data_IF_142782924221
#
_entry.id   IF_142782924221
#
_cell.length_a   1.000
_cell.length_b   1.000
_cell.length_c   1.000
_cell.angle_alpha   90.00
_cell.angle_beta   90.00
_cell.angle_gamma   90.00
#
_symmetry.space_group_name_H-M   'P 1'
#
loop_
_entity.id
_entity.type
_entity.pdbx_description
1 polymer ?
#
# COMPACT_ATOMS: atom_id res chain seq x y z
N UNK A 1 -20.62 41.53 -0.86
CA UNK A 1 -19.28 42.50 -0.49
C UNK A 1 -18.89 42.75 0.97
N UNK A 2 -17.72 41.37 0.92
CA UNK A 2 -16.55 41.97 1.81
C UNK A 2 -15.72 41.06 1.31
N UNK A 3 -14.74 41.50 0.66
CA UNK A 3 -13.18 40.87 0.06
C UNK A 3 -12.43 41.39 1.43
N UNK A 4 -11.48 40.33 1.71
CA UNK A 4 -10.57 40.93 2.30
C UNK A 4 -10.06 39.34 3.13
N UNK A 5 -8.82 38.19 2.92
CA UNK A 5 -7.89 38.07 3.33
C UNK A 5 -7.35 37.50 2.44
N UNK A 6 -6.41 37.86 1.60
CA UNK A 6 -4.77 37.46 0.53
C UNK A 6 -3.74 37.79 1.75
N UNK A 7 -3.22 36.80 2.22
CA UNK A 7 -1.52 36.92 2.17
C UNK A 7 -0.82 36.01 3.47
N UNK A 8 0.38 35.71 3.19
CA UNK A 8 1.54 34.97 3.29
C UNK A 8 1.14 33.48 3.44
N UNK A 9 1.72 32.25 3.36
CA UNK A 9 3.05 31.79 3.38
C UNK A 9 3.86 31.93 2.84
N UNK A 10 4.85 32.40 1.86
CA UNK A 10 5.87 31.68 1.08
C UNK A 10 7.60 31.81 1.94
N UNK A 11 8.30 30.20 1.94
CA UNK A 11 9.51 29.99 1.83
C UNK A 11 9.96 30.16 3.52
N UNK A 12 10.73 28.56 3.95
CA UNK A 12 11.75 28.79 4.41
C UNK A 12 12.54 27.39 4.06
N UNK A 13 13.51 27.67 3.13
CA UNK A 13 14.77 27.38 2.89
C UNK A 13 15.85 26.86 3.98
N UNK A 14 16.28 25.85 3.67
CA UNK A 14 18.10 25.58 4.03
C UNK A 14 18.21 25.94 5.55
N UNK A 15 18.57 25.12 6.36
CA UNK A 15 20.02 25.08 7.05
C UNK A 15 20.30 23.53 7.26
N UNK A 16 21.41 23.57 6.32
CA UNK A 16 22.47 22.37 6.50
C UNK A 16 23.28 22.90 7.97
N UNK A 17 23.23 22.20 9.05
CA UNK A 17 24.53 22.30 9.81
C UNK A 17 25.04 21.20 9.62
N UNK A 18 26.91 21.42 9.37
CA UNK A 18 28.11 20.39 9.45
C UNK A 18 27.96 20.69 11.01
N UNK A 19 28.10 19.29 11.01
CA UNK A 19 28.87 18.59 12.70
C UNK A 19 29.91 17.76 12.46
N UNK A 20 31.14 18.82 11.69
CA UNK A 20 32.23 18.35 11.81
C UNK A 20 33.26 17.76 13.59
N UNK A 21 32.82 16.04 13.59
CA UNK A 21 33.25 16.05 15.08
C UNK A 21 34.59 14.91 15.23
N UNK A 22 35.30 15.54 15.46
CA UNK A 22 36.90 15.83 16.10
C UNK A 22 37.11 13.78 15.68
N UNK A 23 38.41 13.83 14.94
CA UNK A 23 39.18 12.68 14.69
C UNK A 23 39.79 12.49 16.04
N UNK A 24 39.77 11.50 16.92
CA UNK A 24 40.77 10.52 18.00
C UNK A 24 41.92 10.04 17.41
N UNK A 25 42.73 10.49 17.75
CA UNK A 25 44.17 10.32 17.93
C UNK A 25 44.57 8.99 18.40
N UNK A 26 44.25 7.41 18.38
CA UNK A 26 44.91 6.58 18.91
C UNK A 26 45.92 6.05 18.76
N UNK A 27 46.57 5.88 19.00
CA UNK A 27 48.32 5.34 18.71
C UNK A 27 48.40 4.08 18.39
N UNK A 28 49.48 3.26 17.44
CA UNK A 28 49.40 1.92 16.80
C UNK A 28 50.13 1.33 18.13
N UNK A 29 49.19 0.13 18.86
CA UNK A 29 49.66 -0.69 19.38
C UNK A 29 50.38 -2.07 18.31
N UNK A 30 51.60 -1.68 18.89
CA UNK A 30 52.46 -2.91 17.82
C UNK A 30 52.06 -4.47 18.44
N UNK A 31 51.55 -5.05 17.63
CA UNK A 31 51.23 -6.76 17.99
C UNK A 31 52.10 -7.52 16.65
N UNK A 32 52.91 -8.06 16.95
CA UNK A 32 53.24 -9.44 15.98
C UNK A 32 52.91 -9.57 14.59
N UNK A 33 53.47 -9.83 13.63
CA UNK A 33 53.44 -10.17 12.52
C UNK A 33 53.37 -11.46 11.83
N UNK A 34 53.28 -12.40 12.81
CA UNK A 34 53.30 -13.70 12.97
C UNK A 34 52.02 -14.71 13.52
N UNK A 35 50.71 -15.06 13.10
CA UNK A 35 49.56 -15.75 12.79
C UNK A 35 48.77 -15.80 11.97
N UNK A 36 48.60 -15.13 10.85
CA UNK A 36 47.68 -15.37 10.21
C UNK A 36 47.49 -16.38 9.67
N UNK A 37 46.82 -17.49 9.95
CA UNK A 37 46.71 -18.43 9.29
C UNK A 37 45.37 -18.88 9.72
N UNK A 38 44.48 -18.73 8.55
CA UNK A 38 42.82 -19.79 8.33
C UNK A 38 41.99 -19.19 9.58
N UNK A 39 41.82 -17.97 9.98
CA UNK A 39 40.27 -17.85 10.05
C UNK A 39 39.40 -17.82 8.89
N UNK A 40 39.33 -19.07 8.38
CA UNK A 40 38.23 -20.01 8.70
C UNK A 40 37.10 -19.29 8.31
N UNK A 41 36.47 -19.43 7.31
CA UNK A 41 34.67 -19.44 6.98
C UNK A 41 34.42 -20.06 8.34
N UNK A 42 33.71 -19.30 9.51
CA UNK A 42 32.43 -19.88 10.28
C UNK A 42 31.96 -19.95 9.20
N UNK A 43 30.96 -20.71 9.12
CA UNK A 43 29.68 -21.01 8.31
C UNK A 43 29.07 -20.36 8.99
N UNK A 44 28.03 -19.59 8.91
CA UNK A 44 27.04 -19.47 9.37
C UNK A 44 25.90 -20.52 9.42
N UNK A 45 25.82 -21.39 10.79
CA UNK A 45 25.19 -22.33 11.17
C UNK A 45 23.81 -21.46 11.80
N UNK A 46 22.81 -21.48 10.43
CA UNK A 46 21.60 -20.84 11.53
C UNK A 46 20.66 -21.69 12.74
N UNK A 47 21.18 -22.93 12.97
CA UNK A 47 21.20 -23.45 13.93
C UNK A 47 22.05 -23.25 15.19
N UNK A 48 22.81 -22.29 15.23
CA UNK A 48 23.14 -21.06 16.65
C UNK A 48 23.57 -20.16 16.66
N UNK A 49 23.45 -19.70 15.86
CA UNK A 49 22.97 -17.83 15.65
C UNK A 49 22.06 -17.23 14.75
N UNK A 50 20.78 -17.56 15.45
CA UNK A 50 19.44 -17.35 14.46
C UNK A 50 19.47 -15.81 14.06
N UNK A 51 20.37 -14.77 14.48
CA UNK A 51 20.93 -13.84 14.07
C UNK A 51 21.69 -13.49 12.37
N UNK A 52 22.14 -14.68 11.75
CA UNK A 52 22.86 -15.03 10.62
C UNK A 52 22.10 -15.03 9.98
N UNK A 53 21.69 -14.40 8.79
CA UNK A 53 21.39 -14.42 7.86
C UNK A 53 22.56 -14.82 7.09
N UNK A 54 22.17 -15.83 6.09
CA UNK A 54 22.98 -16.09 5.02
C UNK A 54 23.19 -14.78 3.99
N UNK A 55 24.48 -13.85 3.88
CA UNK A 55 24.33 -13.09 3.29
C UNK A 55 24.11 -13.43 1.52
N UNK A 56 23.22 -13.99 0.67
CA UNK A 56 23.47 -14.41 -0.46
C UNK A 56 24.38 -13.92 -1.34
N UNK A 57 25.38 -14.56 -1.56
CA UNK A 57 26.45 -14.30 -2.25
C UNK A 57 26.06 -13.66 -3.91
N UNK A 58 26.38 -12.89 -4.10
CA UNK A 58 26.14 -12.28 -5.73
C UNK A 58 26.31 -13.14 -6.48
N UNK A 59 25.69 -13.59 -7.83
CA UNK A 59 26.13 -14.11 -8.63
C UNK A 59 26.99 -13.35 -9.67
N UNK A 60 27.93 -14.24 -10.31
CA UNK A 60 28.70 -13.03 -11.51
C UNK A 60 28.17 -14.27 -12.92
N UNK A 61 28.11 -15.19 -12.54
CA UNK A 61 27.40 -16.35 -13.70
C UNK A 61 25.95 -17.31 -13.28
N UNK A 62 25.23 -17.67 -14.27
CA UNK A 62 24.07 -18.40 -13.84
C UNK A 62 24.62 -19.80 -13.34
N UNK A 63 25.72 -20.40 -13.47
CA UNK A 63 26.55 -21.43 -12.52
C UNK A 63 26.50 -21.26 -11.49
N UNK A 64 26.71 -20.33 -10.60
CA UNK A 64 26.56 -19.66 -9.47
C UNK A 64 25.56 -19.98 -8.71
N UNK A 65 24.65 -20.29 -9.18
CA UNK A 65 22.78 -20.12 -8.96
C UNK A 65 22.22 -21.31 -8.88
N UNK A 66 22.72 -22.67 -8.77
CA UNK A 66 22.63 -23.91 -9.04
C UNK A 66 22.29 -24.21 -10.24
N UNK A 67 21.29 -25.15 -10.11
CA UNK A 67 21.05 -25.80 -11.73
C UNK A 67 20.71 -24.48 -12.85
N UNK A 68 21.17 -24.75 -13.43
CA UNK A 68 21.25 -23.43 -14.90
C UNK A 68 19.97 -23.45 -15.56
N UNK A 69 19.45 -25.02 -15.30
CA UNK A 69 17.59 -24.90 -16.29
C UNK A 69 17.01 -24.34 -15.09
N UNK A 70 17.06 -23.97 -13.87
CA UNK A 70 16.32 -23.43 -13.12
C UNK A 70 16.40 -22.00 -12.57
N UNK A 71 17.36 -21.76 -12.54
CA UNK A 71 18.34 -20.65 -12.06
C UNK A 71 19.08 -19.64 -13.11
N UNK A 72 18.72 -18.31 -13.16
CA UNK A 72 19.70 -17.29 -13.71
C UNK A 72 20.43 -16.21 -12.88
N UNK A 73 21.54 -15.73 -13.38
CA UNK A 73 22.19 -14.65 -12.55
C UNK A 73 21.82 -12.98 -13.29
N UNK A 74 20.99 -12.72 -12.28
CA UNK A 74 20.04 -11.31 -12.93
C UNK A 74 20.39 -10.36 -11.87
N UNK A 75 21.60 -9.33 -12.45
CA UNK A 75 21.78 -7.74 -11.73
C UNK A 75 22.39 -8.42 -10.07
N UNK A 76 23.34 -9.56 -10.40
CA UNK A 76 23.94 -10.25 -9.16
C UNK A 76 22.95 -10.87 -8.24
N UNK A 77 21.54 -11.32 -8.78
CA UNK A 77 20.81 -12.16 -7.60
C UNK A 77 20.35 -13.42 -8.64
N UNK A 78 20.06 -14.73 -8.20
CA UNK A 78 19.72 -15.79 -8.30
C UNK A 78 17.85 -15.91 -8.40
N UNK A 79 17.98 -15.83 -9.76
CA UNK A 79 16.27 -15.69 -9.96
C UNK A 79 15.99 -17.20 -10.49
N UNK A 80 14.85 -17.57 -10.00
CA UNK A 80 14.20 -18.52 -10.62
C UNK A 80 13.47 -18.64 -12.40
N UNK A 81 14.19 -19.34 -13.06
CA UNK A 81 13.94 -19.67 -14.36
C UNK A 81 12.45 -20.29 -14.72
N UNK A 82 11.89 -19.99 -15.67
CA UNK A 82 10.73 -20.34 -16.19
C UNK A 82 10.28 -20.50 -17.52
N UNK A 83 9.72 -21.50 -18.60
CA UNK A 83 9.30 -21.81 -19.52
C UNK A 83 7.72 -21.61 -19.60
N UNK A 84 7.12 -22.06 -18.93
CA UNK A 84 5.98 -21.84 -18.64
C UNK A 84 5.26 -21.68 -17.07
N UNK A 85 3.77 -21.11 -17.02
CA UNK A 85 3.48 -21.20 -15.70
C UNK A 85 3.39 -22.05 -14.55
N UNK A 86 3.31 -23.43 -14.89
CA UNK A 86 3.50 -24.34 -14.20
C UNK A 86 5.13 -24.27 -13.52
N UNK A 87 6.25 -24.33 -14.29
CA UNK A 87 7.48 -24.20 -14.03
C UNK A 87 7.65 -23.39 -12.72
N UNK A 88 7.13 -22.42 -12.03
CA UNK A 88 7.09 -21.18 -11.40
C UNK A 88 6.33 -21.77 -9.66
N UNK A 89 5.30 -22.90 -10.20
CA UNK A 89 4.58 -23.61 -9.10
C UNK A 89 4.59 -24.64 -8.76
N UNK A 90 5.85 -25.11 -9.15
CA UNK A 90 6.68 -26.73 -8.89
C UNK A 90 7.52 -27.01 -9.13
N UNK A 91 8.81 -26.85 -8.23
CA UNK A 91 10.31 -26.53 -8.17
C UNK A 91 10.68 -27.85 -7.13
N UNK A 92 11.80 -28.33 -8.33
CA UNK A 92 12.64 -30.07 -7.37
C UNK A 92 13.31 -29.48 -5.84
N UNK A 93 13.70 -28.57 -6.09
CA UNK A 93 14.38 -27.56 -4.70
C UNK A 93 13.82 -27.86 -3.64
N UNK A 94 12.74 -27.68 -3.83
CA UNK A 94 11.47 -26.93 -2.67
C UNK A 94 10.49 -28.12 -2.67
N UNK A 95 10.79 -29.24 -2.46
CA UNK A 95 10.14 -30.26 -2.79
C UNK A 95 8.43 -30.59 -3.65
N UNK A 96 8.89 -29.76 -4.66
CA UNK A 96 7.67 -29.60 -5.17
C UNK A 96 6.80 -28.30 -5.06
N UNK A 97 7.43 -27.69 -4.28
CA UNK A 97 6.40 -26.28 -3.75
C UNK A 97 7.08 -25.19 -4.46
N UNK A 98 6.33 -24.43 -4.38
CA UNK A 98 6.42 -23.18 -5.22
C UNK A 98 7.42 -22.37 -4.78
N UNK A 99 8.35 -21.74 -5.38
CA UNK A 99 9.47 -20.44 -5.33
C UNK A 99 8.41 -19.76 -3.79
N UNK A 100 9.65 -19.40 -3.10
CA UNK A 100 9.56 -18.82 -1.73
C UNK A 100 8.34 -17.44 -1.85
N UNK A 101 8.53 -16.77 -3.33
CA UNK A 101 8.05 -15.39 -3.66
C UNK A 101 6.54 -15.99 -4.10
N UNK A 102 6.60 -16.68 -4.77
CA UNK A 102 5.38 -17.51 -5.17
C UNK A 102 4.48 -18.60 -4.12
N UNK A 103 4.39 -18.01 -2.99
CA UNK A 103 3.66 -18.84 -2.31
C UNK A 103 2.43 -18.63 -1.54
N UNK A 104 2.00 -17.11 -2.10
CA UNK A 104 1.21 -16.20 -2.07
C UNK A 104 -0.49 -16.43 -2.78
N UNK A 105 -1.31 -15.69 -2.36
CA UNK A 105 -2.87 -17.04 -3.00
C UNK A 105 -2.32 -16.61 -4.80
N UNK A 106 -1.97 -15.52 -5.24
CA UNK A 106 -1.90 -15.39 -6.23
C UNK A 106 -1.12 -16.33 -7.52
N UNK A 107 -0.30 -17.18 -6.51
CA UNK A 107 1.16 -17.38 -7.22
C UNK A 107 2.03 -16.80 -7.99
N UNK A 108 2.75 -17.56 -8.93
CA UNK A 108 3.78 -16.26 -9.91
C UNK A 108 2.85 -16.88 -11.37
N UNK A 109 3.49 -16.09 -12.40
CA UNK A 109 3.06 -15.80 -13.57
C UNK A 109 4.87 -15.85 -14.07
N UNK A 110 5.07 -16.36 -15.41
CA UNK A 110 6.69 -16.48 -15.92
C UNK A 110 6.68 -15.54 -16.86
N UNK A 111 7.23 -14.72 -16.79
CA UNK A 111 7.63 -13.61 -16.88
C UNK A 111 9.21 -12.69 -17.72
N UNK A 112 9.32 -12.45 -18.72
CA UNK A 112 10.28 -12.91 -19.19
C UNK A 112 11.65 -14.36 -18.71
N UNK A 113 11.19 -15.18 -18.98
CA UNK A 113 11.57 -16.23 -18.36
C UNK A 113 12.22 -16.77 -16.67
N UNK A 114 11.38 -15.03 -16.34
CA UNK A 114 12.06 -14.99 -14.82
C UNK A 114 10.42 -15.64 -14.02
N UNK A 115 10.50 -16.69 -12.73
CA UNK A 115 9.10 -16.39 -11.89
C UNK A 115 8.98 -15.17 -11.48
N UNK A 116 8.02 -14.51 -11.46
CA UNK A 116 7.37 -13.22 -10.68
C UNK A 116 5.83 -13.07 -10.05
N UNK A 117 6.20 -13.24 -8.90
CA UNK A 117 4.97 -12.89 -8.37
C UNK A 117 3.73 -12.33 -9.35
N UNK A 118 2.60 -13.02 -9.29
CA UNK A 118 1.57 -12.16 -10.06
C UNK A 118 0.82 -10.67 -8.96
N UNK A 119 1.20 -10.14 -9.67
CA UNK A 119 0.64 -8.83 -9.15
C UNK A 119 -0.88 -8.65 -8.65
N UNK A 120 -1.26 -8.58 -7.40
CA UNK A 120 -2.76 -8.04 -7.40
C UNK A 120 -3.47 -7.07 -8.06
N UNK A 121 -4.44 -6.35 -8.36
CA UNK A 121 -5.18 -5.42 -8.89
C UNK A 121 -6.15 -4.93 -7.48
N UNK A 122 -6.88 -6.04 -7.30
CA UNK A 122 -7.65 -5.49 -6.23
C UNK A 122 -7.85 -6.91 -4.61
N UNK A 123 -8.54 -6.23 -3.86
CA UNK A 123 -8.60 -7.31 -2.85
C UNK A 123 -9.45 -8.52 -2.95
N UNK A 124 -10.42 -8.75 -3.62
CA UNK A 124 -10.87 -9.61 -4.07
C UNK A 124 -10.31 -10.79 -4.62
N UNK A 125 -8.99 -10.74 -5.20
CA UNK A 125 -8.50 -11.39 -6.08
C UNK A 125 -7.58 -12.05 -4.85
N UNK A 126 -7.32 -11.39 -3.66
CA UNK A 126 -6.61 -11.93 -2.67
C UNK A 126 -7.31 -12.90 -1.45
N UNK A 127 -8.48 -12.92 -1.84
CA UNK A 127 -9.30 -13.93 -0.77
C UNK A 127 -9.38 -13.03 0.20
N UNK A 128 -8.99 -13.54 1.59
CA UNK A 128 -8.97 -13.04 2.77
C UNK A 128 -7.67 -11.78 3.09
N UNK A 129 -7.01 -11.56 2.29
CA UNK A 129 -6.15 -10.71 2.71
C UNK A 129 -6.23 -9.53 1.81
N UNK A 130 -5.15 -8.39 1.58
CA UNK A 130 -5.94 -6.99 0.93
C UNK A 130 -4.60 -6.90 -0.63
N UNK A 131 -5.14 -6.19 -0.90
CA UNK A 131 -3.98 -5.88 -2.21
C UNK A 131 -3.50 -4.47 -1.90
N UNK A 132 -2.01 -4.40 -1.31
CA UNK A 132 -1.40 -3.78 -1.36
C UNK A 132 -0.12 -3.13 -2.43
N UNK A 133 0.18 -2.44 -2.97
CA UNK A 133 1.11 -2.26 -4.51
C UNK A 133 1.43 -3.38 -4.93
N UNK A 134 0.21 -3.80 -5.70
CA UNK A 134 0.69 -5.08 -6.05
C UNK A 134 1.10 -6.74 -5.34
N UNK A 135 1.27 -6.34 -4.05
CA UNK A 135 0.96 -7.64 -3.13
C UNK A 135 -0.41 -7.92 -2.22
N UNK A 136 -1.01 -9.26 -2.25
CA UNK A 136 -1.64 -9.70 -1.39
C UNK A 136 -1.47 -9.63 0.20
N UNK A 137 -1.35 -8.65 1.32
CA UNK A 137 -0.66 -8.55 2.51
C UNK A 137 -1.80 -8.85 3.50
N UNK A 138 -1.53 -9.61 5.16
CA UNK A 138 -2.65 -9.27 6.19
C UNK A 138 -3.15 -7.83 6.05
N UNK A 139 -4.30 -8.12 6.37
CA UNK A 139 -4.67 -6.23 6.36
C UNK A 139 -4.44 -6.31 7.97
N UNK A 140 -4.37 -4.59 8.27
CA UNK A 140 -3.97 -4.09 8.86
C UNK A 140 -5.08 -4.05 10.27
N UNK A 141 -5.18 -4.24 11.88
CA UNK A 141 -5.99 -4.38 12.89
C UNK A 141 -6.42 -2.74 13.09
N UNK A 142 -7.64 -2.37 12.27
CA UNK A 142 -8.43 -1.26 12.95
C UNK A 142 -7.43 0.16 12.43
N UNK A 143 -8.24 1.17 12.94
CA UNK A 143 -8.24 2.66 12.85
C UNK A 143 -8.34 3.53 13.93
N UNK A 144 -7.92 4.87 13.93
CA UNK A 144 -8.14 6.58 14.90
C UNK A 144 -8.48 6.91 14.16
N UNK A 145 -8.56 6.95 12.81
CA UNK A 145 -9.08 8.15 11.99
C UNK A 145 -9.62 7.63 10.51
N UNK A 146 -10.32 8.62 9.79
CA UNK A 146 -10.53 8.40 8.61
C UNK A 146 -10.65 9.41 7.62
N UNK A 147 -10.97 9.17 6.14
CA UNK A 147 -11.93 10.35 5.51
C UNK A 147 -13.10 10.09 4.23
N UNK A 148 -13.32 10.55 3.58
CA UNK A 148 -14.81 10.01 2.88
C UNK A 148 -14.26 11.31 1.64
N UNK A 149 -13.83 10.19 -0.13
CA UNK A 149 -14.01 11.05 -0.71
C UNK A 149 -14.38 11.05 -1.98
N UNK A 150 -15.21 11.78 -2.37
CA UNK A 150 -15.14 13.48 -1.98
C UNK A 150 -16.01 13.91 -0.45
N UNK A 151 -15.52 14.89 0.40
CA UNK A 151 -16.06 15.38 1.34
C UNK A 151 -17.13 15.61 1.81
N UNK A 152 -17.50 16.28 0.36
CA UNK A 152 -18.71 17.21 -0.10
C UNK A 152 -19.19 16.71 -1.66
N UNK A 153 -20.31 16.49 -1.74
CA UNK A 153 -21.14 16.43 -3.25
C UNK A 153 -22.47 17.54 -3.48
N UNK A 154 -22.69 17.48 -4.51
CA UNK A 154 -23.72 18.12 -5.18
C UNK A 154 -24.75 16.94 -5.75
N UNK A 155 -25.67 16.47 -5.40
CA UNK A 155 -26.12 15.40 -6.30
C UNK A 155 -27.73 16.45 -6.83
N UNK A 156 -27.91 15.89 -8.20
CA UNK A 156 -29.55 15.70 -8.45
C UNK A 156 -30.61 14.75 -7.75
N UNK A 157 -31.36 15.46 -7.55
CA UNK A 157 -32.57 13.83 -7.19
C UNK A 157 -32.47 12.97 -8.17
N UNK A 158 -32.55 11.72 -7.75
CA UNK A 158 -32.06 10.33 -8.54
C UNK A 158 -30.80 9.96 -8.93
N UNK A 159 -30.18 11.22 -9.04
CA UNK A 159 -28.63 10.59 -9.30
C UNK A 159 -27.77 9.75 -8.07
N UNK A 160 -26.63 8.81 -8.62
CA UNK A 160 -26.39 8.05 -7.62
C UNK A 160 -24.59 8.94 -8.32
N UNK A 161 -23.91 8.60 -6.78
CA UNK A 161 -22.70 8.81 -6.67
C UNK A 161 -21.60 7.65 -5.88
N UNK A 162 -21.05 6.85 -6.36
CA UNK A 162 -20.02 6.26 -5.20
C UNK A 162 -18.76 7.28 -4.41
N UNK A 163 -19.18 7.13 -3.16
CA UNK A 163 -17.79 7.54 -2.00
C UNK A 163 -16.82 6.31 -2.09
N UNK A 164 -15.42 6.89 -1.53
CA UNK A 164 -14.36 6.03 -1.16
C UNK A 164 -14.25 6.35 0.35
N UNK A 165 -13.51 5.98 0.76
CA UNK A 165 -13.00 5.71 2.43
C UNK A 165 -11.62 5.32 2.45
N UNK A 166 -10.63 6.15 3.12
CA UNK A 166 -9.65 6.07 3.41
C UNK A 166 -9.23 5.87 5.01
N UNK A 167 -8.72 4.85 5.73
CA UNK A 167 -8.58 4.87 6.89
C UNK A 167 -6.71 5.41 7.32
N UNK A 168 -6.90 5.91 8.62
CA UNK A 168 -5.26 5.84 9.36
C UNK A 168 -5.26 5.62 10.46
N UNK A 169 -4.30 5.16 10.95
CA UNK A 169 -3.58 4.78 12.06
C UNK A 169 -2.46 5.38 12.53
N UNK A 170 -2.30 6.26 13.54
CA UNK A 170 -1.19 7.22 13.94
C UNK A 170 -0.56 8.08 12.67
N UNK A 171 -1.37 8.70 12.08
CA UNK A 171 -1.27 9.51 11.04
C UNK A 171 -0.55 8.72 9.80
N UNK A 172 -0.83 7.44 9.63
CA UNK A 172 -0.32 6.32 8.39
C UNK A 172 -1.56 5.71 8.07
N UNK A 173 -1.73 5.98 6.19
CA UNK A 173 -2.84 4.83 6.03
C UNK A 173 -2.68 3.51 5.91
N UNK A 174 -3.80 3.16 6.38
CA UNK A 174 -3.99 1.37 6.34
C UNK A 174 -4.49 0.55 5.37
N UNK A 175 -4.27 -0.63 5.28
CA UNK A 175 -4.92 -1.44 4.52
C UNK A 175 -6.16 -2.62 5.68
N UNK A 176 -7.30 -1.68 5.49
CA UNK A 176 -8.34 -2.64 6.22
C UNK A 176 -9.19 -3.74 5.27
N UNK A 177 -9.49 -4.84 6.04
CA UNK A 177 -10.54 -5.54 5.11
C UNK A 177 -11.49 -5.05 4.69
N UNK A 178 -12.03 -5.10 3.58
CA UNK A 178 -13.44 -4.97 3.01
C UNK A 178 -14.38 -4.53 3.79
N UNK A 179 -14.89 -5.60 4.77
CA UNK A 179 -15.83 -6.01 6.04
C UNK A 179 -15.68 -4.79 7.13
N UNK A 180 -13.92 -4.29 6.97
CA UNK A 180 -13.94 -3.65 7.84
C UNK A 180 -14.62 -1.89 7.80
N UNK A 181 -15.22 -1.80 6.13
CA UNK A 181 -15.87 -0.69 5.72
C UNK A 181 -17.42 -0.71 6.12
N UNK A 182 -18.55 0.02 6.88
CA UNK A 182 -19.50 -0.05 7.14
C UNK A 182 -19.86 1.31 6.82
N UNK A 183 -20.71 1.12 5.38
CA UNK A 183 -21.60 2.60 4.93
C UNK A 183 -22.67 3.10 5.82
N UNK A 184 -23.22 4.05 5.78
CA UNK A 184 -24.91 4.20 6.18
C UNK A 184 -24.97 5.31 5.73
N UNK A 185 -26.55 5.78 5.43
CA UNK A 185 -27.36 6.85 5.04
C UNK A 185 -27.52 7.14 6.81
N UNK A 186 -27.50 8.97 6.58
CA UNK A 186 -27.70 9.57 7.44
C UNK A 186 -29.14 10.53 8.26
N UNK A 187 -29.45 10.63 6.91
CA UNK A 187 -30.51 11.39 6.78
C UNK A 187 -31.91 10.71 5.46
N UNK A 188 -32.70 11.21 5.33
CA UNK A 188 -33.64 10.72 3.88
C UNK A 188 -33.22 11.66 2.33
N UNK A 189 -32.27 12.48 2.94
CA UNK A 189 -32.33 13.16 1.18
C UNK A 189 -31.30 12.27 0.55
N UNK A 190 -30.31 11.51 0.95
CA UNK A 190 -29.81 10.06 0.31
C UNK A 190 -30.32 8.72 0.80
N UNK A 191 -30.35 7.79 -0.40
CA UNK A 191 -30.30 6.47 -0.20
C UNK A 191 -28.96 5.73 -0.18
N UNK A 192 -28.37 5.03 0.64
CA UNK A 192 -27.81 3.52 0.06
C UNK A 192 -27.84 2.70 -0.76
N UNK A 193 -27.85 2.46 -1.89
CA UNK A 193 -28.04 1.66 -2.89
C UNK A 193 -26.78 0.87 -3.34
N UNK A 194 -25.80 0.45 -2.65
CA UNK A 194 -24.21 -0.35 -2.67
C UNK A 194 -23.68 0.43 -1.69
N UNK A 195 -22.47 -0.37 -1.49
CA UNK A 195 -21.58 -0.25 -0.50
C UNK A 195 -20.55 1.18 -1.15
N UNK A 196 -20.62 1.90 -0.45
CA UNK A 196 -20.13 3.58 -0.69
C UNK A 196 -21.19 4.58 -1.60
N UNK A 197 -22.60 3.63 -2.32
CA UNK A 197 -22.53 4.41 -3.32
C UNK A 197 -23.92 4.74 -2.68
N UNK A 198 -24.48 5.95 -2.69
CA UNK A 198 -25.11 6.79 -2.44
C UNK A 198 -26.14 7.56 -3.58
N UNK A 199 -27.61 7.49 -3.73
CA UNK A 199 -28.72 8.15 -4.56
C UNK A 199 -29.19 9.10 -3.84
N UNK A 200 -29.40 10.53 -4.25
CA UNK A 200 -30.25 11.71 -3.82
C UNK A 200 -31.65 10.87 -3.72
N UNK A 201 -31.95 11.77 -3.01
CA UNK A 201 -33.59 11.52 -2.77
C UNK A 201 -34.21 12.38 -2.64
N UNK A 202 -34.44 13.21 -1.28
CA UNK A 202 -35.11 14.40 -1.42
C UNK A 202 -33.99 15.28 -1.59
N UNK A 203 -34.66 16.73 -2.25
CA UNK A 203 -33.87 18.15 -2.26
C UNK A 203 -33.39 18.57 -0.59
N UNK A 204 -32.70 18.83 -0.25
CA UNK A 204 -32.09 19.54 0.48
C UNK A 204 -32.61 20.68 0.77
N UNK A 205 -32.84 21.92 1.96
CA UNK A 205 -33.53 22.97 1.50
C UNK A 205 -32.23 23.82 1.44
N UNK A 206 -31.38 23.69 0.45
CA UNK A 206 -30.42 24.69 0.07
C UNK A 206 -28.97 24.85 0.57
N UNK A 207 -29.13 24.27 1.77
CA UNK A 207 -27.78 23.63 2.50
C UNK A 207 -27.68 22.47 2.34
N UNK A 208 -26.22 22.05 1.98
CA UNK A 208 -25.36 21.00 2.42
C UNK A 208 -25.81 20.48 3.69
N UNK A 209 -26.03 18.88 3.74
CA UNK A 209 -26.44 18.33 5.26
C UNK A 209 -25.22 17.01 5.38
N UNK A 210 -25.00 16.96 6.34
CA UNK A 210 -24.28 15.56 6.96
C UNK A 210 -24.96 14.37 6.67
N UNK A 211 -24.87 13.68 5.23
CA UNK A 211 -25.89 12.76 4.90
C UNK A 211 -25.66 11.17 4.80
N UNK A 212 -24.44 10.86 4.63
CA UNK A 212 -23.94 9.74 4.91
C UNK A 212 -22.27 9.66 6.03
N UNK A 213 -22.32 8.51 6.67
CA UNK A 213 -21.26 7.98 7.27
C UNK A 213 -20.57 6.61 6.93
N UNK A 214 -19.36 6.62 6.99
CA UNK A 214 -18.37 5.39 7.09
C UNK A 214 -17.88 5.33 8.38
N UNK A 215 -17.84 3.50 9.31
CA UNK A 215 -17.08 3.51 9.82
C UNK A 215 -16.00 2.57 9.04
N UNK A 216 -14.63 2.31 9.70
CA UNK A 216 -13.65 2.17 8.82
C UNK A 216 -12.48 1.74 10.04
N UNK A 217 -12.54 0.32 10.52
CA UNK A 217 -11.47 -0.14 11.51
C UNK A 217 -12.13 0.37 12.85
N UNK A 218 -13.30 1.07 13.10
CA UNK A 218 -13.43 1.73 14.39
C UNK A 218 -13.08 2.97 14.27
N UNK A 219 -13.22 3.84 13.33
CA UNK A 219 -12.90 5.16 12.98
C UNK A 219 -14.70 5.96 12.36
N UNK A 220 -14.82 6.93 12.78
CA UNK A 220 -16.15 7.49 12.15
C UNK A 220 -15.87 8.39 10.82
N UNK A 221 -16.06 8.11 10.09
CA UNK A 221 -16.51 9.88 9.44
C UNK A 221 -17.81 10.31 8.34
N UNK A 222 -18.19 11.39 8.59
CA UNK A 222 -18.99 11.68 7.65
C UNK A 222 -18.84 12.54 6.44
N UNK A 223 -20.00 12.74 5.01
CA UNK A 223 -19.66 13.50 3.88
C UNK A 223 -20.83 14.16 4.32
N UNK A 224 -20.98 15.54 3.74
CA UNK A 224 -21.70 16.26 3.22
C UNK A 224 -22.57 16.19 1.93
N UNK A 225 -23.82 16.31 1.74
CA UNK A 225 -24.48 16.38 0.32
C UNK A 225 -25.85 16.94 0.51
N UNK A 226 -25.23 18.09 -0.79
CA UNK A 226 -26.68 18.60 -0.81
C UNK A 226 -27.23 18.56 -2.11
N UNK A 227 -28.72 17.74 -1.77
CA UNK A 227 -28.98 16.78 -3.23
C UNK A 227 -30.20 18.55 -3.69
N UNK A 228 -30.14 19.01 -5.11
CA UNK A 228 -30.52 19.61 -5.50
C UNK A 228 -32.28 19.05 -5.96
N UNK A 229 -33.21 19.65 -6.26
CA UNK A 229 -34.48 19.04 -7.16
C UNK A 229 -33.95 19.39 -8.41
N UNK A 230 -35.16 19.00 -9.29
CA UNK A 230 -35.61 18.97 -10.64
C UNK A 230 -35.60 20.84 -11.40
N UNK A 231 -34.95 21.37 -11.99
CA UNK A 231 -34.88 23.03 -12.92
C UNK A 231 -36.13 22.34 -13.44
N UNK A 232 -37.31 23.43 -13.51
CA UNK A 232 -38.01 23.66 -14.56
C UNK A 232 -37.28 24.21 -15.50
N UNK A 233 -37.85 23.80 -16.94
CA UNK A 233 -37.53 23.90 -18.31
C UNK A 233 -36.70 25.88 -18.27
N UNK A 234 -36.06 25.94 -18.93
CA UNK A 234 -35.03 26.95 -18.89
C UNK A 234 -34.23 27.56 -17.88
N UNK A 235 -33.84 26.77 -16.68
CA UNK A 235 -33.87 27.22 -15.25
C UNK A 235 -32.35 26.61 -15.51
N UNK A 236 -31.36 27.41 -14.87
CA UNK A 236 -30.29 27.07 -14.18
C UNK A 236 -30.38 27.03 -12.46
N UNK A 237 -29.04 26.39 -11.61
CA UNK A 237 -29.29 26.45 -10.36
C UNK A 237 -27.67 26.20 -9.94
N UNK A 238 -26.86 27.82 -9.81
CA UNK A 238 -25.66 27.62 -9.27
C UNK A 238 -25.87 27.36 -7.96
N UNK A 239 -24.36 26.09 -7.88
CA UNK A 239 -23.75 26.05 -6.19
C UNK A 239 -22.53 26.46 -6.26
N UNK A 240 -22.04 27.04 -5.44
CA UNK A 240 -20.96 27.85 -5.08
C UNK A 240 -20.83 27.27 -4.18
N UNK A 241 -19.58 26.16 -3.40
CA UNK A 241 -18.99 25.94 -2.67
C UNK A 241 -17.41 26.34 -2.60
N UNK A 242 -17.09 26.91 -1.23
CA UNK A 242 -16.11 27.63 -0.72
C UNK A 242 -14.97 26.64 -0.42
#
# INVERSE_FOLDING_TARGET
MKLAKLLAFAALAMLLSTALGACGDDPPDNKDPQQQTDAGNTECDPATDPDCVPEEEPCDLDEDCGDPRHFMCVDGTCEAVCTTKADCSSHPEYDGGAWPGCSGPLGCSCEERACKPTACTADSECGTLVCKAGQCVTPDTGADACAIFPDYAVLRAGQSLTFRAVAYKSNKPVSLGADAFTWSALNSAVEQVADGTFKGKDPTGGEPTEALKVEAGGASCKAKVLVVGGLGTNKARVVVVD
#
